data_IF_400679076192
#
_entry.id   IF_400679076192
#
_cell.length_a   1.000
_cell.length_b   1.000
_cell.length_c   1.000
_cell.angle_alpha   90.00
_cell.angle_beta   90.00
_cell.angle_gamma   90.00
#
_symmetry.space_group_name_H-M   'P 1'
#
loop_
_entity.id
_entity.type
_entity.pdbx_description
1 polymer ?
#
# COMPACT_ATOMS: atom_id res chain seq x y z
N UNK A 1 3.67 -15.91 -15.60
CA UNK A 1 2.74 -16.54 -14.57
C UNK A 1 1.28 -16.19 -15.12
N UNK A 2 0.13 -17.42 -14.76
CA UNK A 2 -0.43 -17.00 -15.00
C UNK A 2 -1.21 -15.75 -14.19
N UNK A 3 -2.31 -15.23 -14.66
CA UNK A 3 -3.11 -13.68 -14.25
C UNK A 3 -3.71 -14.27 -12.91
N UNK A 4 -3.38 -13.97 -12.00
CA UNK A 4 -4.08 -13.96 -10.45
C UNK A 4 -5.69 -13.04 -10.62
N UNK A 5 -6.72 -13.26 -10.35
CA UNK A 5 -8.05 -12.70 -10.48
C UNK A 5 -8.49 -11.87 -8.91
N UNK A 6 -8.61 -10.91 -9.52
CA UNK A 6 -9.02 -9.98 -7.76
C UNK A 6 -10.39 -9.75 -7.72
N UNK A 7 -11.40 -10.28 -7.25
CA UNK A 7 -12.72 -9.79 -7.58
C UNK A 7 -12.85 -8.44 -6.44
N UNK A 8 -13.58 -7.01 -7.29
CA UNK A 8 -13.78 -6.05 -6.67
C UNK A 8 -14.78 -5.66 -6.82
N UNK A 9 -15.54 -4.98 -5.74
CA UNK A 9 -16.87 -3.84 -5.67
C UNK A 9 -17.19 -2.64 -5.28
N UNK A 10 -17.30 -2.00 -6.05
CA UNK A 10 -17.26 -0.34 -6.65
C UNK A 10 -18.35 -0.06 -5.57
N UNK A 11 -17.78 0.74 -4.58
CA UNK A 11 -18.95 1.49 -3.74
C UNK A 11 -18.89 2.98 -3.47
N UNK A 12 -18.31 3.69 -4.67
CA UNK A 12 -18.50 4.92 -5.25
C UNK A 12 -18.29 5.13 -6.60
N UNK A 13 -19.85 5.62 -7.43
CA UNK A 13 -19.54 5.33 -8.33
C UNK A 13 -17.98 6.55 -9.47
N UNK A 14 -17.33 7.15 -8.41
CA UNK A 14 -16.77 7.62 -8.69
C UNK A 14 -15.40 7.05 -8.64
N UNK A 15 -15.10 6.19 -8.65
CA UNK A 15 -13.84 5.05 -7.99
C UNK A 15 -13.21 4.95 -9.60
N UNK A 16 -12.17 4.39 -9.69
CA UNK A 16 -11.24 4.25 -10.43
C UNK A 16 -11.09 2.92 -10.48
N UNK A 17 -11.34 1.68 -11.37
CA UNK A 17 -10.76 0.03 -10.86
C UNK A 17 -9.02 0.15 -11.05
N UNK A 18 -8.12 -0.14 -10.15
CA UNK A 18 -7.22 -0.24 -10.43
C UNK A 18 -6.02 -1.00 -11.79
N UNK A 19 -5.19 0.00 -12.24
CA UNK A 19 -4.99 -0.35 -13.59
C UNK A 19 -3.58 -0.47 -13.17
N UNK A 20 -2.49 -1.47 -13.98
CA UNK A 20 -1.18 -1.22 -14.69
C UNK A 20 -1.35 -0.06 -15.59
N UNK A 21 -0.01 0.36 -15.38
CA UNK A 21 0.33 1.68 -16.04
C UNK A 21 1.15 0.89 -17.60
N UNK A 22 1.93 -0.07 -17.02
CA UNK A 22 2.48 -0.36 -18.56
C UNK A 22 3.02 -2.25 -18.03
N UNK A 23 2.88 -2.77 -19.21
CA UNK A 23 3.03 -4.51 -18.89
C UNK A 23 3.66 -4.88 -18.18
N UNK A 24 5.12 -4.15 -17.69
CA UNK A 24 6.22 -4.35 -16.85
C UNK A 24 5.60 -3.92 -15.28
N UNK A 25 4.77 -3.11 -15.33
CA UNK A 25 3.72 -2.38 -13.76
C UNK A 25 4.17 -3.55 -12.64
N UNK A 26 4.84 -3.45 -11.39
CA UNK A 26 4.49 -4.21 -10.35
C UNK A 26 2.92 -3.94 -9.84
N UNK A 27 2.71 -2.84 -9.39
CA UNK A 27 1.13 -2.14 -8.73
C UNK A 27 0.65 -1.71 -9.59
N UNK A 28 -1.12 -1.73 -9.19
CA UNK A 28 -2.08 -0.98 -10.11
C UNK A 28 -2.27 0.61 -9.19
N UNK A 29 -2.27 1.75 -9.88
CA UNK A 29 -2.82 2.82 -9.71
C UNK A 29 -4.28 2.71 -8.37
N UNK A 30 -3.95 3.20 -7.23
CA UNK A 30 -5.25 3.82 -6.44
C UNK A 30 -5.49 5.06 -6.81
N UNK A 31 -6.98 5.48 -6.94
CA UNK A 31 -7.27 6.87 -7.00
C UNK A 31 -8.47 7.33 -5.91
N UNK A 32 -7.88 8.55 -5.40
CA UNK A 32 -8.71 9.36 -4.50
C UNK A 32 -9.90 9.09 -4.87
N UNK A 33 -11.13 9.07 -4.16
CA UNK A 33 -12.91 9.42 -4.31
C UNK A 33 -13.16 10.41 -3.53
N UNK A 34 -13.07 11.51 -3.45
CA UNK A 34 -12.76 13.05 -2.87
C UNK A 34 -14.02 13.86 -3.22
N UNK A 35 -14.69 14.06 -2.37
CA UNK A 35 -15.99 15.37 -2.98
C UNK A 35 -15.44 16.99 -3.08
N UNK A 36 -14.29 17.40 -2.37
CA UNK A 36 -13.48 18.42 -2.50
C UNK A 36 -11.83 18.25 -2.65
N UNK A 37 -11.09 19.21 -3.02
CA UNK A 37 -9.45 18.67 -2.85
C UNK A 37 -9.60 18.58 -1.45
N UNK A 38 -8.93 18.00 -0.74
CA UNK A 38 -8.02 17.51 0.43
C UNK A 38 -6.64 18.05 0.62
N UNK A 39 -6.41 19.03 1.40
CA UNK A 39 -4.92 19.30 1.39
C UNK A 39 -4.69 19.16 2.79
N UNK A 40 -3.32 18.37 2.66
CA UNK A 40 -2.49 18.35 4.54
C UNK A 40 -1.37 19.08 4.39
N UNK A 41 -1.90 20.09 5.36
CA UNK A 41 -0.37 20.65 5.90
C UNK A 41 0.92 19.63 6.00
N UNK A 42 2.13 20.05 6.55
CA UNK A 42 3.32 19.18 6.83
C UNK A 42 3.00 19.07 7.96
N UNK A 43 3.20 17.27 8.27
CA UNK A 43 2.75 16.30 9.20
C UNK A 43 1.74 15.96 9.66
N UNK A 44 0.50 16.84 8.70
CA UNK A 44 -0.95 16.73 8.85
C UNK A 44 -1.54 14.72 7.89
N UNK A 45 -2.06 14.17 8.80
CA UNK A 45 -2.46 13.49 8.17
C UNK A 45 -4.24 13.02 7.67
N UNK A 46 -4.33 12.29 6.91
CA UNK A 46 -5.96 11.96 6.51
C UNK A 46 -5.94 10.66 6.25
N UNK A 47 -7.13 9.99 5.76
CA UNK A 47 -7.75 8.81 5.78
C UNK A 47 -8.35 9.15 4.21
N UNK A 48 -7.48 9.03 3.37
CA UNK A 48 -8.13 9.22 1.70
C UNK A 48 -8.73 7.81 1.07
N UNK A 49 -10.62 7.90 0.87
CA UNK A 49 -10.88 6.96 0.32
C UNK A 49 -10.79 6.65 -1.04
N UNK A 50 -11.09 5.20 -1.74
CA UNK A 50 -10.55 4.95 -2.74
C UNK A 50 -12.17 4.64 -3.47
N UNK A 51 -13.54 4.08 -2.93
CA UNK A 51 -14.62 4.29 -3.20
C UNK A 51 -14.40 2.53 -3.88
N UNK A 52 -13.68 2.09 -3.35
CA UNK A 52 -13.35 0.16 -3.94
C UNK A 52 -13.29 -0.81 -2.37
N UNK A 53 -14.12 -1.81 -2.77
CA UNK A 53 -13.59 -2.88 -1.66
C UNK A 53 -13.12 -3.89 -2.71
N UNK A 54 -12.01 -4.94 -2.17
CA UNK A 54 -11.65 -6.06 -2.80
C UNK A 54 -11.76 -7.33 -2.37
N UNK A 55 -11.99 -8.36 -3.01
CA UNK A 55 -11.77 -9.75 -2.32
C UNK A 55 -10.79 -10.60 -3.26
N UNK A 56 -9.50 -11.07 -2.52
CA UNK A 56 -8.53 -11.94 -3.00
C UNK A 56 -8.76 -13.11 -2.65
N UNK A 57 -7.99 -13.65 -3.86
CA UNK A 57 -8.83 -15.42 -3.81
C UNK A 57 -8.35 -16.70 -2.41
N UNK A 58 -7.66 -16.11 -1.52
CA UNK A 58 -7.72 -16.73 -0.76
C UNK A 58 -6.51 -16.66 0.04
N UNK A 59 -6.11 -17.17 1.32
CA UNK A 59 -5.27 -17.18 2.37
C UNK A 59 -3.98 -17.08 2.36
N UNK A 60 -3.32 -17.56 1.01
CA UNK A 60 -2.14 -17.12 0.82
C UNK A 60 -1.61 -16.34 -0.06
N UNK A 61 -2.72 -15.13 -0.28
CA UNK A 61 -2.38 -13.99 -0.82
C UNK A 61 -2.62 -13.07 0.07
N UNK A 62 -1.50 -11.49 -0.19
CA UNK A 62 -2.36 -10.43 0.48
C UNK A 62 -2.10 -9.19 -0.22
N UNK A 63 -2.90 -8.31 -0.77
CA UNK A 63 -2.63 -7.23 -0.98
C UNK A 63 -1.72 -6.03 0.03
N UNK A 64 -0.95 -5.20 -0.65
CA UNK A 64 0.09 -4.57 -0.09
C UNK A 64 -0.16 -3.24 -1.14
N UNK A 65 -0.35 -2.51 0.01
CA UNK A 65 -0.52 -0.82 -0.65
C UNK A 65 0.79 -0.06 -0.22
N UNK A 66 1.21 0.92 -1.82
CA UNK A 66 2.54 1.38 -1.39
C UNK A 66 2.25 3.18 -1.82
N UNK A 67 3.24 3.65 -1.19
CA UNK A 67 3.06 5.02 -1.66
C UNK A 67 3.87 5.27 -3.07
N UNK A 68 3.05 6.27 -4.10
CA UNK A 68 4.05 6.36 -5.29
C UNK A 68 5.65 7.13 -5.27
N UNK A 69 6.26 6.64 -5.70
CA UNK A 69 7.69 7.17 -5.06
C UNK A 69 7.70 8.77 -6.30
N UNK A 70 6.91 9.11 -6.89
CA UNK A 70 6.97 10.75 -7.62
C UNK A 70 6.27 11.65 -6.40
N UNK A 71 4.88 11.13 -5.61
CA UNK A 71 4.08 12.19 -4.33
C UNK A 71 4.76 11.96 -3.16
N UNK A 72 6.27 10.77 -3.41
CA UNK A 72 7.48 10.70 -2.01
C UNK A 72 8.13 11.95 -2.21
N UNK A 73 8.49 11.43 -3.04
CA UNK A 73 9.94 12.06 -3.44
C UNK A 73 9.89 14.04 -3.45
N UNK A 74 8.69 13.67 -4.55
CA UNK A 74 8.84 15.50 -5.15
C UNK A 74 7.94 16.42 -3.91
N UNK A 75 6.71 15.66 -2.87
CA UNK A 75 5.98 16.97 -2.52
C UNK A 75 5.89 15.92 -1.27
N UNK A 76 6.45 15.18 -0.64
CA UNK A 76 6.69 14.20 0.85
C UNK A 76 5.63 13.72 1.19
N UNK A 77 4.42 13.57 0.38
CA UNK A 77 3.70 12.61 0.11
C UNK A 77 3.52 11.35 0.59
N UNK A 78 3.38 10.69 1.39
CA UNK A 78 3.54 9.22 2.06
C UNK A 78 2.43 8.93 2.47
N UNK A 79 2.85 7.33 3.15
CA UNK A 79 1.72 6.87 3.54
C UNK A 79 2.10 6.92 5.19
N UNK A 80 0.93 7.20 6.09
CA UNK A 80 1.57 7.14 7.52
C UNK A 80 1.74 5.77 8.09
N UNK A 81 1.15 4.50 7.18
CA UNK A 81 1.32 3.11 8.16
C UNK A 81 2.92 2.77 7.67
N UNK A 82 3.51 3.55 6.86
CA UNK A 82 4.49 2.79 5.88
C UNK A 82 3.85 2.05 4.49
N UNK A 83 3.37 0.60 4.86
CA UNK A 83 2.68 -0.47 3.80
C UNK A 83 1.49 -0.83 4.33
N UNK A 84 0.43 -0.12 3.54
CA UNK A 84 -0.68 -0.85 3.97
C UNK A 84 -0.94 -2.67 3.82
N UNK A 85 -1.33 -3.02 4.69
CA UNK A 85 -1.66 -4.45 4.31
C UNK A 85 -3.25 -5.33 4.17
N UNK A 86 -3.26 -5.63 3.31
CA UNK A 86 -4.55 -5.28 3.43
C UNK A 86 -4.96 -7.49 3.33
N UNK A 87 -5.80 -7.92 4.44
CA UNK A 87 -5.75 -9.39 3.92
C UNK A 87 -7.15 -9.72 3.19
N UNK A 88 -6.83 -11.10 3.14
CA UNK A 88 -7.84 -11.46 2.41
C UNK A 88 -9.09 -11.87 2.34
N UNK A 89 -9.37 -11.66 3.43
CA UNK A 89 -10.89 -12.36 4.48
C UNK A 89 -11.07 -10.23 4.51
N UNK A 90 -10.32 -9.69 4.14
CA UNK A 90 -11.20 -7.89 4.28
C UNK A 90 -12.28 -7.41 3.17
N UNK A 91 -13.11 -7.33 3.66
CA UNK A 91 -14.09 -6.95 2.43
C UNK A 91 -15.22 -5.56 2.74
N UNK A 92 -13.93 -4.72 3.74
CA UNK A 92 -14.25 -3.01 3.56
C UNK A 92 -13.73 -2.63 2.13
N UNK A 93 -13.99 -1.07 2.58
CA UNK A 93 -13.57 -0.12 1.43
C UNK A 93 -11.82 0.18 1.69
N UNK A 94 -10.94 -0.08 0.44
CA UNK A 94 -9.90 0.38 0.74
C UNK A 94 -9.41 1.86 1.14
N UNK A 95 -8.82 2.32 1.80
CA UNK A 95 -8.74 3.84 2.44
C UNK A 95 -6.63 3.42 2.36
N UNK A 96 -6.52 4.57 1.87
CA UNK A 96 -5.16 5.24 2.18
C UNK A 96 -4.88 5.81 2.88
N UNK A 97 -4.18 5.96 4.35
CA UNK A 97 -3.35 6.67 4.87
C UNK A 97 -2.42 7.42 4.71
N UNK A 98 -2.55 9.13 4.36
CA UNK A 98 -2.03 9.57 3.74
C UNK A 98 -1.35 10.74 4.87
N UNK A 99 -0.17 11.03 5.13
CA UNK A 99 0.73 11.73 5.88
C UNK A 99 1.54 12.82 4.57
N UNK A 100 1.53 13.86 4.69
CA UNK A 100 2.24 14.89 4.33
C UNK A 100 3.89 14.85 5.08
N UNK A 101 5.10 14.96 4.95
CA UNK A 101 6.44 14.58 5.50
C UNK A 101 7.00 15.41 5.07
N UNK A 102 6.25 16.62 3.46
CA UNK A 102 6.95 17.66 3.06
C UNK A 102 6.90 19.01 3.63
N UNK A 103 7.37 19.95 3.55
CA UNK A 103 7.76 21.26 4.22
C UNK A 103 6.61 21.78 3.74
N UNK A 104 5.84 21.83 2.44
CA UNK A 104 4.71 22.83 2.05
C UNK A 104 3.19 21.96 1.81
N UNK A 105 2.41 22.75 2.07
CA UNK A 105 0.90 22.04 1.87
C UNK A 105 1.15 20.84 0.66
N UNK A 106 0.09 20.66 0.64
CA UNK A 106 -0.22 19.31 -0.92
C UNK A 106 -1.36 18.62 -0.94
N UNK A 107 -1.89 19.69 -2.36
CA UNK A 107 -3.90 19.32 -2.38
C UNK A 107 -4.01 18.29 -2.71
N UNK A 108 -4.27 17.29 -2.46
CA UNK A 108 -4.69 15.53 -2.90
C UNK A 108 -6.31 16.22 -4.13
N UNK A 109 -6.55 16.04 -4.84
CA UNK A 109 -7.40 15.95 -6.12
C UNK A 109 -8.43 15.25 -6.27
N UNK A 110 -9.27 15.58 -6.36
CA UNK A 110 -10.81 14.66 -7.06
C UNK A 110 -10.23 13.26 -7.44
N UNK A 111 -10.05 11.95 -7.81
CA UNK A 111 -9.44 11.12 -8.58
C UNK A 111 -7.57 11.06 -9.11
N UNK A 112 -6.98 11.89 -8.13
CA UNK A 112 -5.58 11.69 -8.15
C UNK A 112 -5.20 10.35 -8.00
N UNK A 113 -4.39 9.90 -8.31
CA UNK A 113 -3.60 8.47 -8.24
C UNK A 113 -2.71 9.04 -6.97
N UNK A 114 -3.16 8.43 -5.27
CA UNK A 114 -2.43 8.23 -4.30
C UNK A 114 -1.26 7.65 -4.00
N UNK A 115 -1.64 6.20 -4.00
CA UNK A 115 -1.02 5.04 -3.85
C UNK A 115 -1.36 3.82 -5.46
N UNK A 116 -0.20 3.17 -4.72
CA UNK A 116 0.00 2.03 -5.71
C UNK A 116 -0.37 0.52 -5.06
N UNK A 117 -1.50 -0.89 -5.79
CA UNK A 117 -1.83 -1.86 -4.63
C UNK A 117 -0.94 -3.13 -5.78
N UNK A 118 -0.42 -3.98 -4.72
CA UNK A 118 0.42 -5.12 -4.89
C UNK A 118 -0.10 -5.82 -4.73
N UNK A 119 -0.15 -7.19 -5.76
CA UNK A 119 -0.53 -8.83 -4.79
C UNK A 119 0.35 -9.58 -4.93
N UNK A 120 0.36 -10.26 -3.66
CA UNK A 120 1.74 -10.86 -3.24
C UNK A 120 1.21 -12.28 -2.91
N UNK A 121 1.91 -13.56 -2.87
CA UNK A 121 1.94 -14.74 -2.51
C UNK A 121 2.32 -14.02 -0.46
N UNK A 122 1.59 -14.78 0.03
CA UNK A 122 2.06 -14.71 1.92
C UNK A 122 2.19 -16.09 2.41
N UNK A 123 3.19 -16.42 3.36
CA UNK A 123 3.00 -17.51 3.68
C UNK A 123 2.52 -17.29 5.69
N UNK A 124 1.82 -18.59 5.73
CA UNK A 124 1.31 -18.12 7.46
C UNK A 124 2.15 -19.33 8.11
N UNK A 125 3.21 -18.70 8.77
CA UNK A 125 3.59 -19.38 9.62
C UNK A 125 3.31 -19.75 11.16
N UNK A 126 3.86 -21.43 11.06
CA UNK A 126 3.49 -21.82 12.28
C UNK A 126 4.51 -21.54 13.23
N UNK A 127 4.43 -20.88 14.54
CA UNK A 127 5.71 -20.94 15.34
C UNK A 127 6.20 -21.74 16.24
N UNK A 128 7.26 -22.02 16.59
CA UNK A 128 7.73 -23.50 17.36
C UNK A 128 9.10 -23.05 18.15
N UNK A 129 8.86 -23.37 19.22
CA UNK A 129 9.90 -22.31 20.54
C UNK A 129 10.76 -24.07 19.76
N UNK A 130 12.42 -22.91 20.05
CA UNK A 130 13.42 -23.71 20.45
C UNK A 130 14.42 -23.64 21.08
N UNK A 131 15.75 -24.18 22.05
CA UNK A 131 16.73 -23.81 22.81
C UNK A 131 17.51 -22.96 22.02
N UNK A 132 17.74 -23.43 20.66
CA UNK A 132 19.14 -22.52 19.78
C UNK A 132 18.62 -22.44 18.47
N UNK A 133 19.10 -21.27 17.73
CA UNK A 133 18.84 -21.34 16.13
C UNK A 133 20.33 -21.92 15.56
N UNK A 134 20.12 -22.25 14.46
CA UNK A 134 21.08 -22.10 13.80
C UNK A 134 22.32 -21.68 13.12
N UNK A 135 23.32 -21.44 12.94
CA UNK A 135 24.33 -20.47 12.51
C UNK A 135 24.13 -19.99 10.84
N UNK A 136 24.47 -18.76 10.80
CA UNK A 136 24.59 -18.24 9.80
C UNK A 136 25.60 -16.81 9.92
N UNK A 137 26.08 -17.17 8.34
CA UNK A 137 27.53 -16.31 8.20
C UNK A 137 27.07 -14.68 8.87
N UNK A 138 25.65 -14.34 8.58
CA UNK A 138 25.08 -13.38 9.30
C UNK A 138 25.31 -12.79 10.43
N UNK A 139 24.92 -13.78 11.67
CA UNK A 139 24.95 -14.04 12.92
C UNK A 139 23.85 -13.02 13.15
N UNK A 140 23.97 -12.54 14.75
CA UNK A 140 23.39 -11.10 15.18
C UNK A 140 23.63 -9.70 14.80
N UNK A 141 24.13 -9.72 13.57
CA UNK A 141 24.52 -8.33 12.92
C UNK A 141 23.24 -7.77 12.32
N UNK A 142 22.95 -6.66 12.98
CA UNK A 142 21.94 -5.96 12.30
C UNK A 142 22.60 -4.38 12.13
N UNK A 143 21.14 -3.16 11.89
CA UNK A 143 21.57 -1.88 11.57
C UNK A 143 22.49 -1.41 10.87
N UNK A 144 23.19 -1.60 9.79
CA UNK A 144 24.23 -1.20 9.46
C UNK A 144 25.77 -2.42 9.52
N UNK A 145 25.50 -3.27 10.28
CA UNK A 145 26.14 -4.04 10.90
C UNK A 145 27.95 -4.53 9.25
N UNK A 146 26.80 -4.27 8.12
CA UNK A 146 27.94 -4.42 7.05
C UNK A 146 28.43 -3.52 6.17
N UNK A 147 28.54 -2.46 6.65
CA UNK A 147 28.59 -0.79 5.81
C UNK A 147 27.94 0.31 6.44
N UNK A 148 29.19 1.32 6.38
CA UNK A 148 27.91 2.85 6.17
C UNK A 148 27.26 3.18 4.84
#
# INVERSE_FOLDING_TARGET
>A
MEPITVNYKVLDPRAKVPAYATPGSAAADLCAVLDEPLTLAPMERALVPTGLAIELPGAHTVALVYARSGLSIKHGLCMANGVGVIDSDYRGELKVPMVNLGKEPYTIQPGERVAQLCIAPVYTAAFAPVQELGDTTRGEGGFGSTGK
#
